data_IF_076260256232
#
_entry.id   IF_076260256232
#
_cell.length_a   1.000
_cell.length_b   1.000
_cell.length_c   1.000
_cell.angle_alpha   90.00
_cell.angle_beta   90.00
_cell.angle_gamma   90.00
#
_symmetry.space_group_name_H-M   'P 1'
#
loop_
_entity.id
_entity.type
_entity.pdbx_description
1 polymer ?
#
# COMPACT_ATOMS: atom_id res chain seq x y z
N UNK A 1 61.35 25.75 -47.01
CA UNK A 1 61.45 24.67 -46.80
C UNK A 1 61.37 24.24 -45.48
N UNK A 2 60.80 24.25 -44.85
CA UNK A 2 60.44 23.32 -43.41
C UNK A 2 59.21 22.96 -42.98
N UNK A 3 59.39 21.64 -43.36
CA UNK A 3 57.95 20.66 -42.26
C UNK A 3 57.80 20.36 -41.34
N UNK A 4 56.70 21.39 -40.65
CA UNK A 4 56.09 20.96 -39.24
C UNK A 4 55.23 19.64 -38.88
N UNK A 5 55.90 18.70 -38.26
CA UNK A 5 55.04 17.48 -37.83
C UNK A 5 54.48 18.05 -37.20
N UNK A 6 53.24 17.59 -36.67
CA UNK A 6 51.92 17.87 -35.99
C UNK A 6 51.56 16.35 -35.41
N UNK A 7 52.16 16.27 -34.18
CA UNK A 7 51.83 15.22 -32.90
C UNK A 7 50.54 15.26 -32.71
N UNK A 8 49.29 14.12 -33.22
CA UNK A 8 47.71 13.91 -32.97
C UNK A 8 48.23 12.95 -31.65
N UNK A 9 47.86 13.82 -30.36
CA UNK A 9 47.84 13.48 -29.03
C UNK A 9 46.11 12.44 -29.16
N UNK A 10 45.80 11.44 -29.46
CA UNK A 10 45.06 10.72 -29.19
C UNK A 10 44.62 10.72 -27.87
N UNK A 11 43.63 11.30 -27.44
CA UNK A 11 42.80 11.12 -26.01
C UNK A 11 41.84 10.17 -26.05
N UNK A 12 42.38 9.09 -25.58
CA UNK A 12 41.65 7.66 -25.46
C UNK A 12 40.26 7.94 -24.60
N UNK A 13 39.42 8.55 -24.77
CA UNK A 13 37.75 8.17 -24.10
C UNK A 13 37.62 6.80 -23.69
N UNK A 14 37.67 6.26 -22.21
CA UNK A 14 37.66 5.35 -21.75
C UNK A 14 35.43 5.49 -21.96
N UNK A 15 35.41 4.82 -22.91
CA UNK A 15 33.77 4.37 -22.85
C UNK A 15 33.73 3.09 -21.65
N UNK A 16 33.15 3.71 -20.61
CA UNK A 16 32.95 2.41 -19.48
C UNK A 16 31.31 1.87 -20.24
N UNK A 17 31.13 0.51 -20.29
CA UNK A 17 30.07 0.23 -20.19
C UNK A 17 28.82 0.55 -19.35
N UNK A 18 27.73 1.49 -19.27
CA UNK A 18 26.55 1.71 -18.81
C UNK A 18 26.00 0.62 -18.54
N UNK A 19 25.97 -0.59 -17.73
CA UNK A 19 25.26 -1.10 -17.87
C UNK A 19 24.02 -1.03 -17.36
N UNK A 20 22.97 -0.74 -18.29
CA UNK A 20 21.79 -0.56 -18.12
C UNK A 20 21.28 -2.09 -17.69
N UNK A 21 20.98 -2.02 -16.15
CA UNK A 21 20.55 -3.07 -16.19
C UNK A 21 18.95 -2.93 -16.25
N UNK A 22 18.22 -3.75 -16.96
CA UNK A 22 16.83 -4.29 -17.96
C UNK A 22 16.29 -5.21 -16.69
N UNK A 23 15.62 -4.95 -15.83
CA UNK A 23 14.34 -5.74 -15.43
C UNK A 23 14.32 -6.48 -16.97
N UNK A 24 14.77 -7.76 -16.51
CA UNK A 24 13.85 -8.75 -17.30
C UNK A 24 12.78 -9.03 -17.56
N UNK A 25 12.48 -8.71 -18.73
CA UNK A 25 10.88 -9.59 -19.47
C UNK A 25 10.96 -10.90 -19.58
N UNK A 26 11.68 -11.62 -19.10
CA UNK A 26 11.81 -13.47 -18.62
C UNK A 26 10.63 -13.69 -18.48
N UNK A 27 9.32 -14.05 -18.32
CA UNK A 27 8.36 -14.72 -17.75
C UNK A 27 8.75 -16.13 -16.61
N UNK A 28 9.66 -16.67 -16.66
CA UNK A 28 10.44 -17.51 -16.45
C UNK A 28 11.49 -17.33 -15.25
N UNK A 29 11.91 -16.14 -15.56
CA UNK A 29 12.71 -15.32 -14.70
C UNK A 29 12.22 -14.71 -13.20
N UNK A 30 10.91 -14.27 -13.23
CA UNK A 30 10.15 -13.38 -12.97
C UNK A 30 9.62 -14.86 -11.53
N UNK A 31 9.23 -16.03 -12.42
CA UNK A 31 8.57 -16.95 -11.77
C UNK A 31 9.24 -17.60 -10.55
N UNK A 32 10.59 -17.75 -11.29
CA UNK A 32 11.71 -18.00 -10.50
C UNK A 32 12.58 -16.86 -9.41
N UNK A 33 12.08 -15.57 -9.43
CA UNK A 33 12.13 -14.89 -8.20
C UNK A 33 10.85 -15.25 -7.54
N UNK A 34 10.14 -14.98 -7.89
CA UNK A 34 8.29 -15.53 -6.95
C UNK A 34 8.71 -17.07 -5.94
N UNK A 35 9.27 -17.50 -6.77
CA UNK A 35 9.31 -18.97 -6.19
C UNK A 35 10.49 -18.68 -5.04
N UNK A 36 11.60 -17.70 -5.48
CA UNK A 36 12.74 -18.32 -4.12
C UNK A 36 11.97 -17.13 -2.89
N UNK A 37 11.09 -15.84 -3.31
CA UNK A 37 10.42 -15.26 -2.35
C UNK A 37 9.54 -15.59 -1.06
N UNK A 38 8.57 -17.08 -2.01
CA UNK A 38 7.59 -18.02 -1.15
C UNK A 38 8.70 -18.83 0.01
N UNK A 39 10.07 -19.52 -0.57
CA UNK A 39 10.99 -19.92 0.17
C UNK A 39 11.37 -19.38 1.10
N UNK A 40 11.86 -18.22 1.24
CA UNK A 40 12.64 -17.26 2.40
C UNK A 40 11.91 -17.25 3.78
N UNK A 41 12.59 -17.53 4.61
CA UNK A 41 11.78 -17.47 5.65
C UNK A 41 11.25 -16.42 6.37
N UNK A 42 10.37 -15.86 6.81
CA UNK A 42 9.70 -14.63 7.64
C UNK A 42 10.79 -13.90 8.72
N UNK A 43 11.49 -12.75 8.46
CA UNK A 43 12.03 -11.69 8.58
C UNK A 43 11.14 -10.77 9.72
N UNK A 44 12.35 -10.17 10.52
CA UNK A 44 11.35 -9.02 10.94
C UNK A 44 12.98 -7.78 11.61
N UNK A 45 12.49 -6.62 10.47
CA UNK A 45 13.22 -5.90 10.68
C UNK A 45 12.59 -3.92 11.02
N UNK A 46 13.13 -3.71 11.97
CA UNK A 46 13.11 -2.18 11.81
C UNK A 46 13.49 -1.37 11.07
N UNK A 47 12.86 -0.77 10.52
CA UNK A 47 13.16 0.47 9.12
C UNK A 47 12.70 1.77 10.20
N UNK A 48 13.48 2.95 9.40
CA UNK A 48 13.01 4.23 9.45
C UNK A 48 12.58 4.76 8.17
N UNK A 49 11.60 6.06 8.06
CA UNK A 49 11.34 6.54 7.00
C UNK A 49 10.88 8.08 7.23
N UNK A 50 10.98 8.58 6.02
CA UNK A 50 10.64 9.78 6.07
C UNK A 50 9.18 9.95 7.39
N UNK A 51 9.28 11.44 7.65
CA UNK A 51 7.97 12.13 8.35
C UNK A 51 6.91 11.34 8.10
N UNK A 52 6.09 10.64 9.28
CA UNK A 52 4.54 10.43 8.81
C UNK A 52 4.44 8.77 7.83
N UNK A 53 5.66 8.44 7.37
CA UNK A 53 5.82 7.27 6.17
C UNK A 53 4.83 6.48 6.82
N UNK A 54 4.66 5.98 7.49
CA UNK A 54 3.57 5.00 8.39
C UNK A 54 2.45 5.18 8.88
N UNK A 55 2.02 6.23 8.60
CA UNK A 55 0.68 7.24 9.29
C UNK A 55 0.93 8.56 10.15
N UNK A 56 0.47 8.91 10.34
CA UNK A 56 0.09 10.93 11.07
C UNK A 56 1.15 10.18 12.25
N UNK A 57 2.51 11.12 12.33
CA UNK A 57 3.24 10.81 13.57
C UNK A 57 4.17 9.56 13.68
N UNK A 58 4.04 9.28 13.00
CA UNK A 58 5.07 7.16 12.38
C UNK A 58 5.80 7.74 11.73
N UNK A 59 7.36 7.63 12.15
CA UNK A 59 8.28 7.03 11.30
C UNK A 59 9.47 5.95 11.15
N UNK A 60 8.82 4.99 12.00
CA UNK A 60 9.24 4.11 12.19
C UNK A 60 8.57 2.75 12.11
N UNK A 61 8.66 1.93 11.33
CA UNK A 61 8.15 0.51 11.85
C UNK A 61 8.80 -0.67 11.57
N UNK A 62 8.17 -1.88 11.40
CA UNK A 62 8.39 -3.23 11.89
C UNK A 62 8.06 -3.56 10.27
N UNK A 63 8.80 -3.96 9.57
CA UNK A 63 8.90 -4.72 8.23
C UNK A 63 8.64 -6.71 8.73
N UNK A 64 7.60 -7.29 8.17
CA UNK A 64 7.59 -8.61 8.46
C UNK A 64 7.77 -8.71 7.28
N UNK A 65 8.48 -9.79 6.21
CA UNK A 65 8.85 -9.76 4.99
C UNK A 65 9.31 -11.33 4.90
N UNK A 66 8.41 -12.32 4.19
CA UNK A 66 9.04 -13.61 3.73
C UNK A 66 7.24 -14.54 4.02
N UNK A 67 8.21 -15.89 4.27
CA UNK A 67 7.19 -17.22 4.01
C UNK A 67 7.25 -17.02 5.56
N UNK A 68 5.98 -17.68 6.58
CA UNK A 68 5.54 -18.14 8.03
C UNK A 68 6.00 -19.27 7.46
N UNK A 69 7.65 -19.39 8.04
CA UNK A 69 8.14 -20.67 8.37
C UNK A 69 8.35 -21.41 9.86
N UNK A 70 8.84 -22.55 9.92
CA UNK A 70 9.16 -23.06 11.03
C UNK A 70 9.97 -22.42 11.97
N UNK A 71 9.76 -21.72 13.06
CA UNK A 71 10.12 -20.97 14.19
C UNK A 71 9.75 -19.75 14.11
N UNK A 72 9.10 -19.24 12.90
CA UNK A 72 8.89 -17.86 12.93
C UNK A 72 7.97 -16.89 13.96
N UNK A 73 7.27 -17.63 14.55
CA UNK A 73 7.06 -16.95 15.90
C UNK A 73 7.89 -16.80 17.33
N UNK A 74 9.05 -17.76 17.20
CA UNK A 74 10.11 -17.61 18.28
C UNK A 74 10.67 -16.48 17.42
N UNK A 75 10.95 -16.52 16.34
CA UNK A 75 12.02 -15.35 15.78
C UNK A 75 11.34 -13.83 16.46
N UNK A 76 9.54 -13.64 16.35
CA UNK A 76 8.79 -12.81 16.19
C UNK A 76 8.95 -12.67 17.80
N UNK A 77 9.26 -13.32 18.74
CA UNK A 77 9.48 -13.07 20.54
C UNK A 77 10.70 -12.70 20.74
N UNK A 78 11.79 -13.46 19.89
CA UNK A 78 12.95 -12.90 20.26
C UNK A 78 13.57 -11.28 20.13
N UNK A 79 12.53 -11.17 18.56
CA UNK A 79 12.79 -9.38 17.94
C UNK A 79 12.12 -8.73 19.32
N UNK A 80 10.99 -8.60 19.23
CA UNK A 80 10.32 -7.88 20.21
C UNK A 80 10.99 -8.17 21.81
N UNK A 81 11.50 -9.04 22.21
CA UNK A 81 12.59 -8.94 23.02
C UNK A 81 13.82 -8.43 23.11
N UNK A 82 14.44 -7.95 21.78
CA UNK A 82 15.84 -7.40 21.63
C UNK A 82 15.08 -6.06 21.51
N UNK A 83 13.92 -5.51 21.47
CA UNK A 83 14.10 -4.00 20.76
C UNK A 83 13.15 -3.22 22.12
N UNK A 84 14.04 -2.16 21.77
CA UNK A 84 13.52 -0.92 22.90
C UNK A 84 12.27 -0.57 22.99
N UNK A 85 12.03 -0.69 21.33
CA UNK A 85 10.53 0.08 21.15
C UNK A 85 9.61 -0.87 20.95
N UNK A 86 8.54 -1.49 21.35
CA UNK A 86 7.77 -2.38 21.47
C UNK A 86 6.14 -2.34 20.52
N UNK A 87 6.12 -1.19 20.62
CA UNK A 87 4.63 -0.27 20.10
C UNK A 87 4.71 -0.04 18.49
N UNK A 88 6.23 -0.21 17.98
CA UNK A 88 6.11 -0.12 16.29
C UNK A 88 4.57 -0.66 15.43
N UNK A 89 4.16 -0.02 14.66
CA UNK A 89 3.27 -0.81 13.50
C UNK A 89 4.47 -2.04 12.71
N UNK A 90 3.76 -3.31 12.65
CA UNK A 90 4.10 -3.97 11.80
C UNK A 90 3.67 -4.35 10.08
N UNK A 91 4.00 -3.95 9.26
CA UNK A 91 4.03 -4.10 7.88
C UNK A 91 4.50 -5.77 7.44
N UNK A 92 3.31 -6.07 7.16
CA UNK A 92 3.52 -7.33 6.04
C UNK A 92 3.68 -7.85 4.24
N UNK A 93 4.50 -8.47 3.87
CA UNK A 93 4.67 -8.85 2.64
C UNK A 93 5.02 -10.02 2.62
N UNK A 94 3.70 -10.72 2.41
CA UNK A 94 3.74 -12.54 2.72
C UNK A 94 2.75 -13.21 1.57
N UNK A 95 3.22 -14.13 1.19
CA UNK A 95 2.23 -15.29 0.56
C UNK A 95 1.79 -16.30 1.77
N UNK A 96 2.20 -15.96 2.67
CA UNK A 96 1.82 -17.02 3.76
C UNK A 96 2.39 -18.10 3.99
N UNK A 97 2.03 -19.46 4.54
CA UNK A 97 2.80 -20.46 4.78
C UNK A 97 2.23 -21.00 6.05
N UNK A 98 3.42 -21.85 7.12
CA UNK A 98 2.23 -22.44 7.84
C UNK A 98 1.29 -21.49 9.11
N UNK A 99 0.19 -21.84 9.13
CA UNK A 99 -0.69 -21.57 9.70
C UNK A 99 -0.47 -21.21 11.41
N UNK A 100 -0.35 -22.70 12.06
CA UNK A 100 0.29 -22.83 13.02
C UNK A 100 1.43 -21.16 13.94
N UNK A 101 2.05 -21.13 12.89
CA UNK A 101 3.23 -19.64 12.85
C UNK A 101 2.29 -18.60 13.10
N UNK A 102 1.46 -18.47 11.89
CA UNK A 102 1.20 -17.30 11.68
C UNK A 102 -0.33 -16.80 12.98
N UNK A 103 -0.42 -18.00 13.23
CA UNK A 103 -1.73 -17.73 14.68
C UNK A 103 -1.02 -17.61 15.71
N UNK A 104 0.40 -18.06 16.11
CA UNK A 104 1.11 -17.89 17.20
C UNK A 104 1.50 -16.22 17.36
N UNK A 105 1.78 -15.44 16.04
CA UNK A 105 2.36 -14.31 15.54
C UNK A 105 1.25 -13.43 15.57
N UNK A 106 -0.17 -13.67 15.83
CA UNK A 106 -1.18 -12.93 15.82
C UNK A 106 -1.59 -13.20 17.30
N UNK A 107 -1.41 -14.09 17.64
CA UNK A 107 -1.96 -13.62 19.21
C UNK A 107 -0.55 -12.82 20.35
N UNK A 108 0.90 -12.89 19.92
CA UNK A 108 2.01 -12.10 20.20
C UNK A 108 1.50 -10.30 19.94
N UNK A 109 1.08 -10.35 18.21
CA UNK A 109 0.61 -9.46 18.23
C UNK A 109 -0.77 -8.49 19.00
N UNK A 110 -1.73 -9.22 19.22
CA UNK A 110 -2.51 -9.04 20.01
C UNK A 110 -2.38 -8.78 21.82
N UNK A 111 -1.57 -9.54 22.62
CA UNK A 111 -0.51 -9.39 23.62
C UNK A 111 0.17 -8.16 23.72
N UNK A 112 0.73 -7.60 22.49
CA UNK A 112 1.46 -6.55 22.76
C UNK A 112 0.58 -5.52 22.54
N UNK A 113 -0.56 -5.21 21.95
CA UNK A 113 -1.53 -4.16 21.28
C UNK A 113 -0.62 -3.76 20.31
N UNK A 114 -0.28 -4.42 19.23
CA UNK A 114 0.29 -4.08 18.03
C UNK A 114 -0.38 -3.46 17.07
N UNK A 115 0.01 -2.75 15.72
CA UNK A 115 -1.18 -2.27 15.22
C UNK A 115 -0.27 -2.85 13.91
N UNK A 116 -0.99 -3.48 12.81
CA UNK A 116 -0.67 -4.74 11.43
C UNK A 116 -1.82 -3.61 10.39
N UNK A 117 -0.22 -3.94 9.36
CA UNK A 117 -0.87 -3.45 7.94
C UNK A 117 -0.32 -4.11 6.78
N UNK A 118 -0.52 -3.97 5.50
CA UNK A 118 0.07 -4.64 4.81
C UNK A 118 0.56 -3.63 3.69
N UNK A 119 2.36 -3.42 3.71
CA UNK A 119 2.61 -2.64 2.74
C UNK A 119 4.22 -3.59 2.31
N UNK A 120 4.63 -3.00 1.34
CA UNK A 120 6.19 -3.36 0.83
C UNK A 120 6.54 -2.39 1.65
N UNK A 121 7.69 -2.69 2.21
CA UNK A 121 8.92 -1.90 2.76
C UNK A 121 10.40 -1.79 1.65
N UNK A 122 10.41 -1.18 0.66
CA UNK A 122 11.45 -1.12 0.02
C UNK A 122 12.73 -0.27 0.72
N UNK A 123 13.92 -0.65 0.64
CA UNK A 123 14.80 0.02 1.60
C UNK A 123 15.40 1.45 0.29
N UNK A 124 15.92 2.74 0.76
CA UNK A 124 16.41 3.34 0.25
C UNK A 124 18.03 2.95 -0.71
N UNK A 125 17.29 3.22 -1.73
CA UNK A 125 18.70 3.21 -3.12
C UNK A 125 18.35 1.57 -3.55
N UNK A 126 16.99 1.42 -3.18
CA UNK A 126 16.37 -0.24 -3.82
C UNK A 126 15.68 0.18 -5.38
N UNK A 127 15.07 -0.38 -6.05
CA UNK A 127 14.19 -0.14 -7.31
C UNK A 127 12.62 -0.46 -6.02
N UNK A 128 11.84 -0.28 -6.66
CA UNK A 128 10.54 -0.61 -6.46
C UNK A 128 10.21 -1.80 -7.54
N UNK A 129 11.18 -2.09 -7.74
CA UNK A 129 10.73 -4.17 -8.40
C UNK A 129 9.71 -4.83 -7.20
N UNK A 130 9.24 -5.60 -8.06
CA UNK A 130 8.55 -6.88 -7.58
C UNK A 130 8.67 -7.91 -8.16
N UNK A 131 9.97 -9.09 -7.66
CA UNK A 131 10.45 -8.96 -6.16
C UNK A 131 11.14 -7.69 -6.12
N UNK A 132 11.71 -7.89 -5.18
CA UNK A 132 12.74 -6.88 -4.80
C UNK A 132 14.25 -7.84 -5.59
N UNK A 133 15.29 -7.51 -5.59
CA UNK A 133 16.43 -8.24 -6.22
C UNK A 133 16.91 -8.35 -4.96
N UNK A 134 18.42 -9.16 -5.64
CA UNK A 134 18.91 -10.11 -4.26
C UNK A 134 19.68 -9.70 -3.24
N UNK A 135 20.06 -8.27 -3.81
CA UNK A 135 21.04 -7.38 -3.48
C UNK A 135 19.98 -6.53 -2.39
N UNK A 136 19.12 -6.05 -2.79
CA UNK A 136 17.59 -5.64 -1.46
C UNK A 136 17.32 -6.02 -0.93
N UNK A 137 17.15 -7.72 -0.84
CA UNK A 137 16.71 -8.80 0.32
C UNK A 137 17.74 -8.55 1.17
N UNK A 138 19.09 -9.14 0.61
CA UNK A 138 20.52 -8.86 1.65
C UNK A 138 20.18 -8.42 2.49
N UNK A 139 19.91 -7.14 2.02
CA UNK A 139 20.46 -5.59 2.82
C UNK A 139 18.88 -5.61 3.87
N UNK A 140 17.93 -5.73 3.44
CA UNK A 140 16.44 -6.38 4.44
C UNK A 140 17.50 -7.48 5.71
N UNK A 141 18.11 -8.38 5.44
CA UNK A 141 18.04 -9.62 5.93
C UNK A 141 19.20 -9.18 6.88
N UNK A 142 20.11 -7.76 6.87
CA UNK A 142 21.38 -7.58 7.28
C UNK A 142 21.16 -7.42 8.75
N UNK A 143 20.13 -7.36 9.25
CA UNK A 143 19.39 -6.94 10.90
C UNK A 143 20.01 -5.73 10.85
N UNK A 144 20.25 -4.82 10.31
CA UNK A 144 21.00 -3.28 10.22
C UNK A 144 19.50 -2.35 10.19
N UNK A 145 19.47 -1.33 11.24
CA UNK A 145 18.42 -0.17 10.97
C UNK A 145 18.34 0.26 9.72
N UNK A 146 17.88 0.18 8.25
CA UNK A 146 17.64 1.22 7.01
C UNK A 146 16.39 2.06 7.21
N UNK A 147 16.89 2.95 6.50
CA UNK A 147 16.00 3.98 5.78
C UNK A 147 15.32 3.47 4.79
N UNK A 148 13.84 3.48 4.91
CA UNK A 148 13.02 2.65 3.63
C UNK A 148 11.94 3.40 3.47
N UNK A 149 11.08 2.92 2.11
CA UNK A 149 9.79 3.95 2.12
C UNK A 149 8.92 2.38 1.73
N UNK A 150 7.93 2.64 2.48
CA UNK A 150 6.65 2.21 2.71
C UNK A 150 5.71 2.43 1.50
N UNK A 151 5.22 1.03 0.29
CA UNK A 151 4.54 0.60 -0.54
C UNK A 151 3.63 0.13 -0.27
N UNK A 152 2.17 0.32 -0.72
CA UNK A 152 0.98 -0.14 -0.09
C UNK A 152 0.72 -0.94 -2.18
N UNK A 153 1.23 -0.11 -3.22
CA UNK A 153 0.68 -0.73 -4.56
C UNK A 153 1.51 -2.26 -4.63
N UNK A 154 0.75 -3.40 -4.77
CA UNK A 154 1.09 -4.69 -5.29
C UNK A 154 1.38 -5.48 -4.13
N UNK A 155 1.70 -5.05 -2.52
CA UNK A 155 1.40 -5.37 -1.41
C UNK A 155 0.56 -6.34 -1.23
N UNK A 156 0.83 -7.31 -0.41
CA UNK A 156 0.24 -8.60 -0.10
C UNK A 156 0.17 -8.92 1.05
N UNK A 157 -0.64 -9.69 1.89
CA UNK A 157 -0.86 -10.93 2.78
C UNK A 157 -1.77 -11.75 2.16
N UNK A 158 -0.81 -12.80 2.19
CA UNK A 158 -2.15 -13.84 1.72
C UNK A 158 -1.92 -15.50 2.56
N UNK A 159 -2.67 -15.88 2.80
CA UNK A 159 -3.05 -17.27 3.56
C UNK A 159 -2.53 -17.13 5.07
N UNK A 160 -1.79 -17.93 5.51
CA UNK A 160 -1.50 -17.87 6.91
C UNK A 160 -0.90 -16.45 7.29
N UNK A 161 -0.76 -15.46 6.65
CA UNK A 161 -0.44 -14.37 6.64
C UNK A 161 -1.29 -13.35 7.06
N UNK A 162 -3.00 -13.83 6.68
CA UNK A 162 -4.64 -13.04 7.04
C UNK A 162 -4.41 -13.47 8.59
N UNK A 163 -4.04 -14.70 9.19
CA UNK A 163 -4.32 -14.85 10.30
C UNK A 163 -3.45 -13.99 11.25
N UNK A 164 -2.33 -14.20 10.88
CA UNK A 164 -1.08 -13.27 11.55
C UNK A 164 -1.50 -11.83 11.73
N UNK A 165 -2.16 -11.31 11.07
CA UNK A 165 -2.17 -9.72 10.61
C UNK A 165 -3.95 -9.56 11.37
N UNK A 166 -4.63 -10.43 11.35
CA UNK A 166 -5.99 -10.20 12.18
C UNK A 166 -5.48 -10.29 13.93
N UNK A 167 -4.90 -10.70 14.19
CA UNK A 167 -4.47 -10.97 15.60
C UNK A 167 -4.08 -9.72 16.26
N UNK A 168 -3.83 -8.52 15.29
CA UNK A 168 -3.53 -7.16 15.92
C UNK A 168 -4.58 -6.29 16.77
N UNK A 169 -4.64 -5.31 17.29
CA UNK A 169 -5.29 -4.69 18.28
C UNK A 169 -6.00 -3.66 17.25
N UNK A 170 -4.81 -3.20 16.28
CA UNK A 170 -5.21 -2.13 15.29
C UNK A 170 -4.72 -2.60 14.01
N UNK A 171 -5.90 -2.92 12.72
CA UNK A 171 -5.55 -3.20 11.70
C UNK A 171 -5.90 -2.72 10.86
N UNK A 172 -4.99 -2.69 10.07
CA UNK A 172 -5.22 -1.70 8.49
C UNK A 172 -4.89 -2.39 7.09
N UNK A 173 -5.55 -2.35 5.95
CA UNK A 173 -5.34 -2.35 4.91
C UNK A 173 -5.62 -1.47 3.61
N UNK A 174 -4.32 -0.83 3.31
CA UNK A 174 -4.50 0.66 2.47
C UNK A 174 -4.50 0.14 0.42
N UNK A 175 -5.24 1.16 0.44
CA UNK A 175 -5.53 1.35 -1.57
C UNK A 175 -4.35 0.59 -1.95
N UNK A 176 -4.45 -0.55 -2.96
CA UNK A 176 -3.84 -0.93 -3.44
C UNK A 176 -2.62 -2.28 -2.97
N UNK A 177 -2.79 -2.36 -1.76
CA UNK A 177 -2.84 -3.90 -0.74
C UNK A 177 -3.40 -4.79 -0.69
N UNK A 178 -3.35 -5.81 -1.09
CA UNK A 178 -4.19 -6.80 -0.96
C UNK A 178 -4.01 -7.99 0.24
N UNK A 179 -5.45 -8.34 0.49
CA UNK A 179 -5.51 -8.99 1.37
C UNK A 179 -6.33 -10.74 0.79
N UNK A 180 -5.98 -11.95 0.77
CA UNK A 180 -6.19 -13.28 0.04
C UNK A 180 -6.15 -14.30 0.36
N UNK A 181 -6.89 -15.07 0.39
CA UNK A 181 -7.76 -16.36 0.95
C UNK A 181 -7.57 -17.32 0.05
N UNK A 182 -7.51 -18.45 0.76
CA UNK A 182 -7.56 -19.99 0.14
C UNK A 182 -8.15 -20.88 1.33
N UNK A 183 -8.42 -22.11 1.22
CA UNK A 183 -8.70 -23.55 1.90
C UNK A 183 -7.30 -23.47 2.53
N UNK A 184 -7.95 -24.22 3.83
CA UNK A 184 -6.20 -24.57 4.79
C UNK A 184 -6.15 -26.13 3.44
N UNK A 185 -5.06 -26.91 3.70
CA UNK A 185 -4.57 -28.12 3.07
C UNK A 185 -3.63 -29.04 4.47
N UNK A 186 -4.20 -29.85 3.97
CA UNK A 186 -3.76 -30.89 5.05
C UNK A 186 -4.37 -31.88 5.35
N UNK A 187 -4.19 -33.11 6.20
CA UNK A 187 -5.03 -34.19 6.53
C UNK A 187 -5.98 -33.95 8.11
N UNK A 188 -5.93 -33.01 8.62
CA UNK A 188 -6.75 -32.48 9.69
C UNK A 188 -7.04 -31.19 9.66
N UNK A 189 -7.94 -31.05 8.18
CA UNK A 189 -8.70 -29.51 7.88
C UNK A 189 -9.55 -29.26 8.79
N UNK A 190 -10.70 -30.02 9.31
CA UNK A 190 -11.94 -29.56 9.85
C UNK A 190 -11.14 -28.95 10.91
N UNK A 191 -10.08 -29.73 11.65
CA UNK A 191 -9.70 -29.49 12.81
C UNK A 191 -8.84 -28.09 12.96
N UNK A 192 -8.27 -27.47 12.02
CA UNK A 192 -7.83 -26.74 11.40
C UNK A 192 -8.65 -25.23 11.54
N UNK A 193 -9.76 -26.06 10.38
CA UNK A 193 -11.10 -24.62 10.55
C UNK A 193 -12.00 -24.48 11.72
N UNK A 194 -12.19 -25.54 12.54
CA UNK A 194 -12.32 -24.84 13.56
C UNK A 194 -11.86 -24.56 14.63
N UNK A 195 -10.38 -24.41 15.01
CA UNK A 195 -9.19 -24.04 15.48
C UNK A 195 -9.66 -22.50 15.04
N UNK A 196 -9.48 -22.30 13.86
CA UNK A 196 -9.16 -20.94 12.78
C UNK A 196 -10.62 -19.98 13.78
N UNK A 197 -11.86 -20.91 13.27
CA UNK A 197 -13.17 -20.16 13.95
C UNK A 197 -13.31 -19.76 15.20
N UNK A 198 -12.63 -20.21 16.30
CA UNK A 198 -12.38 -19.55 17.44
C UNK A 198 -11.23 -18.86 18.14
N UNK A 199 -10.35 -18.70 16.78
CA UNK A 199 -9.18 -17.62 17.17
C UNK A 199 -9.57 -16.38 16.65
N UNK A 200 -10.88 -16.24 15.17
CA UNK A 200 -10.94 -15.02 14.94
C UNK A 200 -12.14 -14.76 15.60
N UNK A 201 -12.86 -15.73 16.26
CA UNK A 201 -13.88 -14.72 17.52
C UNK A 201 -13.20 -13.94 18.47
N UNK A 202 -12.13 -14.51 19.12
CA UNK A 202 -11.21 -14.48 20.13
C UNK A 202 -10.39 -12.43 19.25
N UNK A 203 -10.02 -12.76 17.85
CA UNK A 203 -9.74 -11.93 17.40
C UNK A 203 -10.67 -10.74 17.07
N UNK A 204 -11.82 -10.70 17.29
CA UNK A 204 -13.06 -10.13 16.61
C UNK A 204 -13.05 -9.89 15.51
N UNK A 205 -12.91 -10.81 14.83
CA UNK A 205 -13.17 -11.02 13.50
C UNK A 205 -14.35 -12.10 13.27
N UNK A 206 -14.52 -11.67 12.34
CA UNK A 206 -16.54 -12.64 11.80
C UNK A 206 -15.58 -14.23 11.36
N UNK A 207 -15.84 -15.31 12.22
CA UNK A 207 -15.46 -16.54 11.52
C UNK A 207 -16.20 -17.37 10.60
N UNK A 208 -16.71 -16.40 9.40
CA UNK A 208 -17.42 -16.30 8.04
C UNK A 208 -15.95 -16.42 7.01
N UNK A 209 -14.91 -15.68 7.40
CA UNK A 209 -13.97 -15.75 7.04
C UNK A 209 -13.33 -17.07 6.80
N UNK A 210 -13.76 -18.05 7.62
CA UNK A 210 -13.07 -19.51 7.11
C UNK A 210 -13.81 -20.24 6.19
N UNK A 211 -15.38 -19.85 6.04
CA UNK A 211 -16.55 -20.68 5.66
C UNK A 211 -15.97 -19.95 4.15
N UNK A 212 -15.83 -18.75 3.74
CA UNK A 212 -15.13 -17.65 2.82
C UNK A 212 -13.54 -18.54 1.70
N UNK A 213 -13.06 -18.44 2.56
CA UNK A 213 -11.64 -19.12 2.11
C UNK A 213 -11.37 -20.80 2.02
N UNK A 214 -12.34 -21.60 3.03
CA UNK A 214 -12.59 -23.34 2.51
C UNK A 214 -13.48 -23.37 1.16
N UNK A 215 -14.41 -22.43 0.32
CA UNK A 215 -14.82 -22.05 -0.99
C UNK A 215 -13.38 -22.28 -1.73
N UNK A 216 -12.10 -21.76 -1.45
CA UNK A 216 -10.99 -21.42 -2.62
C UNK A 216 -10.13 -22.67 -2.69
N UNK A 217 -9.90 -23.24 -3.72
CA UNK A 217 -8.89 -24.19 -3.75
C UNK A 217 -7.54 -23.88 -3.29
N UNK A 218 -6.79 -24.78 -2.41
CA UNK A 218 -5.78 -24.48 -2.18
C UNK A 218 -4.54 -24.02 -2.77
N UNK A 219 -4.93 -24.25 -3.88
CA UNK A 219 -3.64 -24.34 -4.94
C UNK A 219 -3.90 -22.23 -6.20
N UNK A 220 -5.29 -21.85 -5.45
CA UNK A 220 -5.47 -20.92 -6.22
C UNK A 220 -5.28 -19.37 -4.93
N UNK A 221 -5.62 -18.12 -5.29
CA UNK A 221 -5.98 -17.23 -4.25
C UNK A 221 -7.58 -16.23 -4.88
N UNK A 222 -8.13 -16.06 -3.59
CA UNK A 222 -8.89 -14.88 -3.62
C UNK A 222 -8.68 -13.68 -3.10
N UNK A 223 -8.73 -12.44 -3.83
CA UNK A 223 -8.77 -11.14 -3.08
C UNK A 223 -9.81 -10.96 -2.22
N UNK A 224 -9.60 -10.45 -1.09
CA UNK A 224 -10.85 -9.68 -0.26
C UNK A 224 -10.95 -8.36 -0.41
N UNK A 225 -12.16 -8.39 -1.32
CA UNK A 225 -12.42 -6.79 -1.38
C UNK A 225 -12.59 -5.95 -0.40
N UNK A 226 -13.26 -4.42 -0.55
CA UNK A 226 -13.02 -3.54 0.50
C UNK A 226 -14.27 -4.39 1.26
N UNK A 227 -15.83 -4.30 0.81
CA UNK A 227 -16.50 -5.30 1.27
C UNK A 227 -16.56 -6.60 2.00
N UNK A 228 -15.79 -7.40 1.53
CA UNK A 228 -15.18 -8.49 2.61
C UNK A 228 -14.68 -8.01 3.73
N UNK A 229 -13.62 -7.34 4.13
CA UNK A 229 -13.00 -6.73 4.73
C UNK A 229 -13.93 -6.11 5.80
N UNK A 230 -14.92 -4.80 5.40
CA UNK A 230 -15.74 -4.41 6.26
C UNK A 230 -16.55 -5.72 6.59
N UNK A 231 -17.26 -6.49 6.46
CA UNK A 231 -18.10 -7.72 6.35
C UNK A 231 -17.75 -8.72 7.09
N UNK A 232 -16.04 -8.95 7.55
CA UNK A 232 -15.52 -9.89 8.29
C UNK A 232 -14.69 -8.95 9.61
N UNK A 233 -15.27 -7.69 9.27
CA UNK A 233 -14.71 -6.97 10.54
C UNK A 233 -12.95 -6.65 10.63
N UNK A 234 -12.42 -6.96 9.50
CA UNK A 234 -10.65 -6.93 9.33
C UNK A 234 -10.45 -5.93 9.96
N UNK A 235 -10.39 -4.94 9.51
CA UNK A 235 -10.22 -3.19 10.02
C UNK A 235 -11.16 -2.58 10.88
N UNK A 236 -9.80 -2.27 12.03
CA UNK A 236 -10.13 -1.72 13.35
C UNK A 236 -9.49 -0.60 13.68
N UNK A 237 -9.20 0.72 12.57
CA UNK A 237 -9.07 1.21 13.19
C UNK A 237 -9.70 2.59 12.86
N UNK A 238 -9.44 4.31 13.70
CA UNK A 238 -10.06 4.67 13.57
C UNK A 238 -9.59 5.88 12.38
N UNK A 239 -9.87 6.93 11.94
CA UNK A 239 -9.37 7.79 10.18
C UNK A 239 -7.90 7.57 10.84
N UNK A 240 -7.89 7.58 9.28
CA UNK A 240 -6.09 6.92 8.99
C UNK A 240 -5.44 7.53 7.62
N UNK A 241 -4.77 8.09 7.59
CA UNK A 241 -4.57 8.62 6.58
C UNK A 241 -2.91 7.81 5.82
N UNK A 242 -2.74 7.72 4.48
CA UNK A 242 -2.03 7.22 4.05
C UNK A 242 -0.71 8.08 3.81
N UNK A 243 0.41 8.06 3.99
CA UNK A 243 1.38 9.15 3.10
C UNK A 243 1.28 8.96 2.25
N UNK A 244 2.41 10.06 0.91
CA UNK A 244 1.58 9.78 -0.41
C UNK A 244 2.32 9.10 -1.16
N UNK A 245 2.37 7.83 -1.62
CA UNK A 245 3.05 7.03 -2.21
C UNK A 245 2.57 7.41 -3.87
N UNK A 246 3.84 6.66 -4.83
CA UNK A 246 3.84 6.60 -6.20
C UNK A 246 3.32 5.25 -6.04
N UNK A 247 2.12 5.37 -7.26
CA UNK A 247 1.62 3.72 -7.74
C UNK A 247 2.24 3.90 -9.08
N UNK A 248 2.99 2.87 -9.73
CA UNK A 248 3.18 2.60 -11.28
C UNK A 248 2.46 1.47 -11.44
N UNK A 249 1.59 1.81 -12.39
CA UNK A 249 0.59 0.65 -13.03
C UNK A 249 0.90 0.05 -14.15
N UNK A 250 0.36 0.20 -15.15
CA UNK A 250 1.22 -0.31 -16.23
C UNK A 250 2.49 1.00 -16.95
N UNK A 251 3.08 1.09 -17.57
CA UNK A 251 4.62 1.69 -18.28
C UNK A 251 3.84 3.51 -18.25
N UNK A 252 2.48 3.58 -18.65
CA UNK A 252 2.49 4.57 -18.77
C UNK A 252 1.06 5.72 -17.64
N UNK A 253 1.42 4.69 -16.76
CA UNK A 253 0.12 5.64 -15.50
C UNK A 253 0.76 5.71 -14.13
N UNK A 254 1.69 7.05 -14.17
CA UNK A 254 2.51 7.32 -13.27
C UNK A 254 1.25 8.21 -12.38
N UNK A 255 1.05 7.47 -11.12
CA UNK A 255 0.22 8.28 -10.25
C UNK A 255 0.61 8.15 -8.66
N UNK A 256 0.57 9.40 -8.24
CA UNK A 256 0.93 9.94 -6.63
C UNK A 256 -1.01 9.64 -5.82
N UNK A 257 -0.54 8.51 -4.95
CA UNK A 257 -1.81 8.10 -4.51
C UNK A 257 -1.98 8.72 -2.75
N UNK A 258 -2.69 9.16 -2.53
CA UNK A 258 -3.35 9.08 -0.92
C UNK A 258 -4.46 8.92 -0.55
N UNK A 259 -4.75 8.07 0.40
CA UNK A 259 -5.75 7.51 1.00
C UNK A 259 -6.36 8.05 2.81
N UNK A 260 -7.69 8.54 2.92
CA UNK A 260 -8.09 8.67 4.25
C UNK A 260 -9.36 7.57 4.44
N UNK A 261 -8.64 6.85 5.64
CA UNK A 261 -9.93 5.77 5.87
C UNK A 261 -10.52 6.31 7.16
N UNK A 262 -12.02 6.16 7.34
CA UNK A 262 -12.47 6.47 8.79
C UNK A 262 -13.83 5.69 8.67
N UNK A 263 -13.96 5.24 10.35
CA UNK A 263 -15.29 5.01 10.96
C UNK A 263 -16.66 5.34 9.64
N UNK A 264 -17.37 4.34 9.92
CA UNK A 264 -19.23 4.36 9.65
C UNK A 264 -19.94 3.64 10.85
N UNK A 265 -21.01 4.26 10.50
CA UNK A 265 -21.76 3.36 10.97
C UNK A 265 -22.28 3.48 12.40
N UNK A 266 -23.00 3.24 13.61
CA UNK A 266 -23.48 3.68 14.58
C UNK A 266 -22.26 3.45 15.68
N UNK A 267 -21.55 2.15 15.38
CA UNK A 267 -20.95 1.58 16.43
C UNK A 267 -19.35 1.74 16.38
N UNK A 268 -19.03 2.81 15.20
CA UNK A 268 -18.06 2.74 14.38
C UNK A 268 -17.09 1.80 13.76
N UNK A 269 -17.92 0.56 13.64
CA UNK A 269 -17.33 -1.14 13.18
C UNK A 269 -17.37 -1.08 11.74
N UNK A 270 -17.81 0.07 10.92
CA UNK A 270 -17.56 -0.31 9.34
C UNK A 270 -16.76 0.90 9.27
N UNK A 271 -16.14 0.71 8.06
CA UNK A 271 -14.69 1.77 7.60
C UNK A 271 -15.53 2.08 6.04
N UNK A 272 -14.72 3.37 5.66
CA UNK A 272 -15.01 3.71 4.32
C UNK A 272 -13.48 4.31 4.08
N UNK A 273 -13.20 4.40 2.68
CA UNK A 273 -11.66 4.81 2.11
C UNK A 273 -12.15 5.98 1.03
N UNK A 274 -11.51 6.84 0.96
CA UNK A 274 -11.05 7.97 -0.17
C UNK A 274 -9.81 8.11 -0.43
N UNK A 275 -10.01 7.83 -1.80
CA UNK A 275 -8.46 8.52 -2.32
C UNK A 275 -8.09 9.25 -3.25
N UNK A 276 -7.50 9.90 -3.09
CA UNK A 276 -6.84 11.30 -4.25
C UNK A 276 -6.02 10.57 -4.89
N UNK A 277 -6.09 10.69 -6.35
CA UNK A 277 -4.59 10.53 -7.49
C UNK A 277 -4.20 11.63 -7.73
N UNK A 278 -2.95 12.04 -7.98
CA UNK A 278 -2.59 12.92 -8.63
C UNK A 278 -1.71 12.30 -10.49
N UNK A 279 -2.22 12.47 -11.33
CA UNK A 279 -1.44 11.89 -12.54
C UNK A 279 -1.45 13.05 -13.73
N UNK A 280 -0.34 12.77 -14.95
CA UNK A 280 -0.07 13.60 -15.66
C UNK A 280 -1.39 14.02 -16.45
N UNK A 281 -2.14 14.89 -16.22
CA UNK A 281 -2.85 15.73 -17.58
C UNK A 281 -2.69 15.04 -18.89
N UNK A 282 -3.79 14.82 -19.87
CA UNK A 282 -3.90 15.17 -21.44
C UNK A 282 -3.33 16.64 -21.70
N UNK A 283 -3.83 17.23 -21.15
CA UNK A 283 -3.21 19.10 -21.18
C UNK A 283 -2.03 19.09 -21.01
N UNK A 284 -1.19 20.68 -21.82
CA UNK A 284 -0.26 20.91 -21.24
C UNK A 284 -0.16 21.68 -19.85
N UNK A 285 0.79 21.48 -19.39
CA UNK A 285 1.12 22.34 -18.07
C UNK A 285 -0.34 22.34 -17.30
N UNK A 286 -0.96 20.94 -17.35
CA UNK A 286 -1.81 20.37 -15.97
C UNK A 286 -1.37 19.21 -15.36
N UNK A 287 -2.16 19.18 -14.49
CA UNK A 287 -1.88 18.15 -12.95
C UNK A 287 -3.78 17.37 -13.16
N UNK A 288 -3.70 16.34 -13.26
CA UNK A 288 -4.82 15.39 -13.22
C UNK A 288 -5.13 15.02 -11.81
N UNK A 289 -6.52 15.61 -11.27
CA UNK A 289 -6.54 15.03 -9.68
C UNK A 289 -7.45 14.02 -9.77
N UNK A 290 -7.57 13.09 -9.37
CA UNK A 290 -9.00 12.14 -9.07
C UNK A 290 -9.14 12.24 -7.98
N UNK A 291 -10.59 12.33 -7.70
CA UNK A 291 -11.26 12.02 -6.27
C UNK A 291 -11.91 10.35 -6.39
N UNK A 292 -11.60 9.37 -5.86
CA UNK A 292 -12.21 8.15 -5.25
C UNK A 292 -12.37 7.95 -4.49
N UNK A 293 -13.92 7.08 -4.59
CA UNK A 293 -14.76 6.56 -3.66
C UNK A 293 -15.31 5.04 -3.84
N UNK A 294 -14.57 4.29 -3.05
CA UNK A 294 -15.22 2.85 -3.51
C UNK A 294 -16.75 2.64 -2.86
N UNK A 295 -17.92 2.33 -3.23
CA UNK A 295 -18.92 1.75 -2.49
C UNK A 295 -19.42 0.58 -2.09
N UNK A 296 -19.38 0.06 -0.54
CA UNK A 296 -19.60 -1.07 -0.22
C UNK A 296 -20.88 -1.72 -0.81
N UNK A 297 -20.89 -3.06 -1.45
CA UNK A 297 -21.25 -3.60 -2.24
C UNK A 297 -23.33 -3.79 -2.00
N UNK A 298 -23.39 -3.20 -0.68
CA UNK A 298 -24.89 -2.55 -0.12
C UNK A 298 -24.96 -0.69 0.11
N UNK A 299 -23.59 -0.23 -0.34
CA UNK A 299 -24.23 1.22 -0.12
C UNK A 299 -24.94 1.88 -1.24
N UNK A 300 -26.14 2.52 -1.51
CA UNK A 300 -26.77 2.72 -2.60
C UNK A 300 -26.80 4.23 -2.53
N UNK A 301 -25.56 4.53 -1.54
CA UNK A 301 -26.05 6.46 -1.00
C UNK A 301 -24.64 6.95 -1.89
N UNK A 302 -25.00 7.62 -2.99
CA UNK A 302 -23.77 8.31 -3.61
C UNK A 302 -24.17 10.07 -3.40
N UNK A 303 -22.99 10.49 -3.06
CA UNK A 303 -23.22 11.75 -2.64
C UNK A 303 -23.79 12.42 -4.31
N UNK A 304 -24.26 13.10 -3.90
CA UNK A 304 -25.35 14.27 -5.70
C UNK A 304 -24.30 14.97 -5.86
N UNK A 305 -23.43 15.71 -5.13
CA UNK A 305 -22.26 16.33 -5.39
C UNK A 305 -20.95 16.44 -4.46
N UNK A 306 -19.91 16.62 -4.86
CA UNK A 306 -18.87 17.08 -4.53
C UNK A 306 -17.79 18.04 -4.65
N UNK A 307 -17.66 18.70 -3.37
CA UNK A 307 -17.34 19.92 -3.78
C UNK A 307 -15.76 20.03 -3.25
N UNK A 308 -14.71 20.16 -3.91
CA UNK A 308 -13.33 20.26 -3.85
C UNK A 308 -12.67 21.44 -3.73
N UNK A 309 -12.03 21.71 -2.39
CA UNK A 309 -11.21 22.67 -1.91
C UNK A 309 -9.78 22.92 -1.95
N UNK A 310 -9.38 23.32 -2.81
CA UNK A 310 -7.90 22.83 -3.17
C UNK A 310 -6.97 24.31 -2.89
N UNK A 311 -6.51 24.21 -2.13
CA UNK A 311 -5.94 25.85 -1.40
C UNK A 311 -7.18 26.69 -2.01
N UNK A 312 -7.04 27.79 -2.08
CA UNK A 312 -8.13 29.10 -2.20
C UNK A 312 -9.52 28.56 -3.20
N UNK A 313 -8.96 27.63 -3.90
CA UNK A 313 -9.88 27.52 -5.46
C UNK A 313 -10.84 26.70 -4.93
N UNK A 314 -11.99 26.71 -5.26
CA UNK A 314 -13.57 25.82 -4.88
C UNK A 314 -14.25 25.32 -6.29
N UNK A 315 -14.01 23.87 -6.05
CA UNK A 315 -14.65 23.29 -7.42
C UNK A 315 -15.80 22.93 -6.92
N UNK A 316 -17.06 23.05 -7.99
CA UNK A 316 -18.07 21.97 -7.56
C UNK A 316 -17.88 20.40 -8.73
N UNK A 317 -18.38 19.90 -8.82
CA UNK A 317 -18.21 18.44 -9.27
C UNK A 317 -19.44 17.58 -9.08
N UNK A 318 -20.32 17.53 -10.27
CA UNK A 318 -21.43 16.87 -10.08
C UNK A 318 -21.10 15.71 -9.91
N UNK A 319 -22.13 14.73 -9.24
CA UNK A 319 -21.61 12.76 -9.08
C UNK A 319 -22.10 12.88 -10.64
N UNK A 320 -21.61 11.06 -11.30
CA UNK A 320 -22.22 10.58 -12.63
C UNK A 320 -22.51 9.52 -11.84
N UNK A 321 -23.56 8.39 -12.16
CA UNK A 321 -23.69 7.17 -11.27
C UNK A 321 -22.75 6.50 -11.38
N UNK A 322 -22.51 5.81 -10.47
CA UNK A 322 -21.47 5.05 -9.73
C UNK A 322 -21.62 3.21 -10.63
N UNK A 323 -19.97 3.50 -11.63
CA UNK A 323 -19.72 2.29 -12.14
C UNK A 323 -18.69 1.27 -11.83
N UNK A 324 -19.89 0.09 -11.42
CA UNK A 324 -18.89 -1.22 -10.34
C UNK A 324 -18.40 -0.59 -9.08
N UNK A 325 -19.29 0.16 -8.17
CA UNK A 325 -19.34 0.25 -6.94
C UNK A 325 -18.29 1.68 -7.06
N UNK A 326 -18.03 2.05 -7.60
CA UNK A 326 -17.05 3.03 -7.75
C UNK A 326 -18.01 4.66 -8.54
N UNK A 327 -17.48 5.57 -7.34
CA UNK A 327 -17.55 6.79 -7.76
C UNK A 327 -15.87 7.62 -8.03
N UNK A 328 -16.11 7.81 -9.46
CA UNK A 328 -14.34 8.77 -9.45
C UNK A 328 -15.12 10.14 -10.04
N UNK A 329 -14.28 11.04 -9.90
CA UNK A 329 -13.97 12.59 -10.09
C UNK A 329 -12.76 12.20 -10.55
N UNK A 330 -12.75 13.02 -11.99
CA UNK A 330 -11.23 13.73 -12.15
C UNK A 330 -11.51 14.97 -12.75
N UNK A 331 -10.55 16.20 -12.79
CA UNK A 331 -10.69 17.23 -13.28
C UNK A 331 -8.99 17.92 -13.03
N UNK A 332 -8.70 18.87 -14.40
CA UNK A 332 -7.15 19.23 -14.61
C UNK A 332 -7.58 20.80 -13.56
N UNK A 333 -5.96 21.00 -13.34
CA UNK A 333 -5.36 21.98 -12.78
C UNK A 333 -4.60 22.67 -12.77
N UNK A 334 -4.07 24.21 -13.02
CA UNK A 334 -2.62 24.35 -13.03
C UNK A 334 -1.83 23.77 -11.87
N UNK A 335 -0.55 23.46 -12.11
CA UNK A 335 0.59 23.46 -10.80
C UNK A 335 0.61 24.53 -9.83
N UNK A 336 -0.11 25.72 -10.10
CA UNK A 336 -0.02 26.41 -8.96
C UNK A 336 -1.14 26.76 -7.83
N UNK A 337 -2.35 26.03 -8.19
CA UNK A 337 -3.30 25.34 -7.52
C UNK A 337 -2.93 24.77 -6.35
N UNK A 338 -2.04 23.61 -7.21
CA UNK A 338 -1.28 22.42 -5.96
C UNK A 338 -0.14 22.74 -5.00
N UNK A 339 0.14 23.91 -5.35
CA UNK A 339 1.52 24.71 -4.77
C UNK A 339 0.30 25.51 -3.15
N UNK A 340 -0.33 26.36 -3.98
CA UNK A 340 -1.73 27.03 -2.90
C UNK A 340 -2.20 25.84 -1.55
N UNK A 341 -2.27 24.82 -2.32
CA UNK A 341 -3.25 23.54 -1.17
C UNK A 341 -1.74 23.15 -0.43
N UNK A 342 -0.27 22.76 -0.57
CA UNK A 342 0.77 22.73 -0.19
C UNK A 342 0.78 23.65 0.92
N UNK A 343 0.79 24.79 0.88
CA UNK A 343 0.91 25.94 1.40
C UNK A 343 -0.39 26.04 2.84
N UNK A 344 -1.56 25.63 2.02
CA UNK A 344 -2.69 25.23 3.38
C UNK A 344 -2.89 24.11 3.91
N UNK A 345 -1.68 23.00 3.70
CA UNK A 345 -1.31 21.84 4.54
C UNK A 345 -2.35 20.99 4.18
N UNK A 346 -3.60 20.78 3.17
CA UNK A 346 -4.39 20.03 2.54
C UNK A 346 -5.09 20.29 1.96
N UNK A 347 -5.96 18.58 1.05
CA UNK A 347 -7.23 18.98 0.27
C UNK A 347 -8.26 18.71 0.79
N UNK A 348 -9.41 19.21 0.72
CA UNK A 348 -11.09 19.24 1.30
C UNK A 348 -11.63 18.90 0.15
N UNK A 349 -12.14 18.08 0.83
CA UNK A 349 -13.98 17.14 0.04
C UNK A 349 -15.16 17.43 0.60
N UNK A 350 -16.15 17.70 0.30
CA UNK A 350 -17.29 18.07 0.68
C UNK A 350 -18.03 17.13 0.06
N UNK A 351 -17.84 15.92 0.53
CA UNK A 351 -19.52 15.28 -0.13
C UNK A 351 -21.42 15.60 0.25
N UNK A 352 -21.82 16.07 -0.60
CA UNK A 352 -23.17 16.81 -0.33
C UNK A 352 -24.36 15.60 -0.85
N UNK A 353 -25.08 14.76 0.39
CA UNK A 353 -26.41 14.28 -0.20
C UNK A 353 -27.61 14.54 -0.10
N UNK A 354 -28.38 13.51 -0.29
CA UNK A 354 -29.73 13.95 -0.22
C UNK A 354 -30.30 13.97 0.94
N UNK A 355 -30.77 14.99 1.44
CA UNK A 355 -31.43 15.27 2.60
C UNK A 355 -32.88 14.30 2.90
N UNK A 356 -33.33 14.22 1.75
CA UNK A 356 -34.60 12.84 1.85
C UNK A 356 -33.60 11.76 2.56
N UNK A 357 -32.52 11.01 2.30
CA UNK A 357 -31.95 9.92 2.67
C UNK A 357 -31.13 9.95 3.69
N UNK A 358 -30.50 10.83 4.47
CA UNK A 358 -29.06 11.24 5.44
C UNK A 358 -29.61 11.96 6.22
N UNK A 359 -29.48 11.33 7.62
CA UNK A 359 -29.37 12.56 8.70
C UNK A 359 -28.19 13.64 8.58
N UNK A 360 -27.19 13.21 8.09
CA UNK A 360 -26.05 13.99 7.76
C UNK A 360 -26.03 14.89 6.03
N UNK A 361 -26.55 15.58 5.72
CA UNK A 361 -26.73 16.15 4.25
C UNK A 361 -25.13 16.39 4.02
N UNK A 362 -24.30 16.52 4.57
CA UNK A 362 -22.68 16.82 3.76
C UNK A 362 -21.59 16.32 5.03
N UNK A 363 -20.45 15.93 4.03
CA UNK A 363 -18.86 14.93 4.94
C UNK A 363 -17.96 15.70 4.22
N UNK A 364 -17.22 16.26 5.51
CA UNK A 364 -15.97 16.74 4.68
C UNK A 364 -14.92 16.01 4.73
N UNK A 365 -13.97 15.34 3.62
CA UNK A 365 -13.09 14.34 4.13
C UNK A 365 -11.85 15.14 3.79
N UNK A 366 -11.18 14.98 4.48
CA UNK A 366 -9.56 16.03 4.16
C UNK A 366 -8.24 15.10 4.06
N UNK A 367 -7.29 15.65 3.07
CA UNK A 367 -6.31 15.21 3.23
C UNK A 367 -4.88 15.46 3.33
N UNK A 368 -4.35 15.45 4.11
CA UNK A 368 -2.62 16.22 4.45
C UNK A 368 -2.14 16.10 3.02
N UNK A 369 -1.60 17.96 2.61
CA UNK A 369 -0.01 17.77 1.97
C UNK A 369 0.71 17.39 2.48
N UNK A 370 0.81 16.93 3.60
CA UNK A 370 2.29 16.19 4.27
C UNK A 370 2.92 15.50 3.57
N UNK A 371 4.28 15.63 2.84
CA UNK A 371 5.03 14.85 2.35
C UNK A 371 4.85 14.79 0.59
N UNK A 372 3.97 15.33 0.53
CA UNK A 372 3.73 15.95 -1.07
C UNK A 372 4.60 16.25 -2.14
N UNK A 373 5.71 17.72 -1.14
CA UNK A 373 6.59 18.40 -2.31
C UNK A 373 7.49 17.33 -2.80
N UNK A 374 8.06 16.27 -1.62
CA UNK A 374 8.81 15.60 -2.26
C UNK A 374 9.01 14.58 -3.01
N UNK A 375 7.54 14.18 -3.46
CA UNK A 375 6.99 13.39 -4.30
C UNK A 375 6.61 14.02 -5.72
N UNK A 376 6.63 15.06 -5.42
CA UNK A 376 5.92 16.25 -6.89
C UNK A 376 6.98 16.21 -7.88
N UNK A 377 8.28 16.67 -7.40
CA UNK A 377 9.33 15.94 -8.83
C UNK A 377 9.44 14.98 -9.59
N UNK A 378 9.20 13.68 -8.40
CA UNK A 378 8.63 12.83 -9.57
C UNK A 378 7.63 12.97 -10.69
N UNK A 379 6.50 13.10 -10.00
CA UNK A 379 5.74 13.62 -10.76
C UNK A 379 5.59 14.08 -12.15
N UNK A 380 6.46 15.13 -12.22
CA UNK A 380 7.00 16.40 -12.97
C UNK A 380 7.54 15.84 -14.29
N UNK A 381 8.92 14.92 -13.56
CA UNK A 381 9.72 14.28 -14.29
C UNK A 381 8.82 13.14 -15.13
N UNK A 382 8.14 12.52 -14.77
CA UNK A 382 7.28 11.62 -15.46
C UNK A 382 6.24 12.31 -16.45
N UNK A 383 6.02 13.40 -15.90
CA UNK A 383 4.34 14.16 -17.09
C UNK A 383 5.34 14.82 -17.70
N UNK A 384 6.45 15.41 -17.53
CA UNK A 384 7.01 16.34 -18.82
C UNK A 384 6.98 15.37 -20.15
N UNK A 385 7.05 17.06 -21.09
CA UNK A 385 6.30 16.32 -22.53
C UNK A 385 7.94 15.53 -23.03
N UNK A 386 7.99 14.05 -23.50
CA UNK A 386 9.15 13.50 -23.86
C UNK A 386 9.51 14.49 -25.07
N UNK A 387 10.71 15.22 -24.89
CA UNK A 387 11.47 15.64 -26.30
C UNK A 387 11.79 14.76 -27.33
N UNK A 388 10.87 14.43 -27.99
CA UNK A 388 10.72 13.59 -29.43
C UNK A 388 12.57 13.88 -29.63
N UNK A 389 13.35 12.88 -30.14
CA UNK A 389 14.31 12.95 -30.50
C UNK A 389 14.72 12.44 -31.39
N UNK A 390 14.03 13.25 -32.65
CA UNK A 390 14.02 13.84 -33.96
C UNK A 390 13.57 14.94 -34.33
N UNK A 391 14.63 15.84 -34.25
CA UNK A 391 14.50 16.61 -35.08
C UNK A 391 16.31 17.43 -35.57
#
# INVERSE_FOLDING_TARGET
MVRKFMRCVAAALCCLPVVAIAASDDPQEFERQLAKLRSEPLIFVVVTGEPNACGRGCTEWVAGVGRFDEGSAQRFREFLAGSAKRDLPIFFNSDGGLLSEAVQIGVILRENRMTAGVARTVPEGCHLSFPLDDACRRLMQSKRQHTAKLYFGGARCGSACVYAMVGASTRHVDPGATLRIHSAAGPEIDKAENFLRRYLVGMGVDPALVDAAARISSRTFRGLSRGDMERFGIETRGVYETPWFAYNGSAREFLLLKSVTYPTGDKGDQFRTRTVALACSPFPSSIRFVYHQELAANETRTPLMIRAKIGDSLIDLSTMTPKNGLVEKSFDFEPRVLQSAIEAGSFEFTEVFDQSVVKKPSRVVRFSTLGLSSNIVELDSKCAPKSNPSQ
#
